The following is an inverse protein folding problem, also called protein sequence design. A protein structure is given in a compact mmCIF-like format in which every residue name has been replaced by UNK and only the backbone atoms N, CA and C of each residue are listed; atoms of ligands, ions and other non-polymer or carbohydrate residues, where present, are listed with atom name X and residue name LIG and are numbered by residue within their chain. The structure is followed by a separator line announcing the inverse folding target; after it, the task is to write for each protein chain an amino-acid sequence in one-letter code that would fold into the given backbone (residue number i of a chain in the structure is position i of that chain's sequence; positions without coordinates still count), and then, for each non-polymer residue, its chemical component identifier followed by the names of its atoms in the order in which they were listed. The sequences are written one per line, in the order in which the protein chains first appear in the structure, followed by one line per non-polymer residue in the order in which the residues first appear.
data_IF_810318443986
#
_entry.id   IF_810318443986
#
_cell.length_a   1.000
_cell.length_b   1.000
_cell.length_c   1.000
_cell.angle_alpha   90.00
_cell.angle_beta   90.00
_cell.angle_gamma   90.00
#
_symmetry.space_group_name_H-M   'P 1'
#
loop_
_entity.id
_entity.type
_entity.pdbx_description
1 polymer ?
#
# COMPACT_ATOMS: atom_id res chain seq x y z
N UNK A 1 -2.26 -3.33 3.42
CA UNK A 1 -3.24 -3.40 2.14
C UNK A 1 -3.78 -4.51 2.59
N UNK A 2 -5.01 -3.90 2.48
CA UNK A 2 -5.93 -5.51 3.02
C UNK A 2 -7.28 -5.47 2.37
N UNK A 3 -8.09 -5.77 3.25
CA UNK A 3 -9.88 -5.70 2.46
C UNK A 3 -10.36 -4.32 2.52
N UNK A 4 -9.81 -3.00 2.74
CA UNK A 4 -10.12 -1.68 2.48
C UNK A 4 -9.87 -1.58 0.90
N UNK A 5 -9.16 -2.68 -0.05
CA UNK A 5 -9.04 -2.81 -1.18
C UNK A 5 -9.92 -2.89 -2.07
N UNK A 6 -11.07 -3.67 -1.37
CA UNK A 6 -11.68 -5.05 -2.29
C UNK A 6 -13.32 -4.29 -2.47
N UNK A 7 -13.17 -3.16 -2.19
CA UNK A 7 -14.89 -2.37 -2.47
C UNK A 7 -14.48 -2.08 -3.98
N UNK A 8 -15.67 -1.98 -4.59
CA UNK A 8 -15.74 -2.01 -6.21
C UNK A 8 -14.37 -2.71 -6.79
N UNK A 9 -13.99 -4.02 -6.00
CA UNK A 9 -13.19 -4.63 -7.48
C UNK A 9 -14.14 -5.94 -7.61
N UNK A 10 -13.70 -6.22 -9.14
CA UNK A 10 -14.45 -7.35 -9.75
C UNK A 10 -13.30 -8.50 -9.50
N UNK A 11 -13.73 -9.79 -9.57
CA UNK A 11 -13.19 -10.86 -9.52
C UNK A 11 -11.90 -10.66 -10.66
N UNK A 12 -12.53 -10.62 -11.85
CA UNK A 12 -11.29 -10.38 -12.99
C UNK A 12 -10.00 -9.65 -12.06
N UNK A 13 -10.58 -8.50 -11.51
CA UNK A 13 -8.87 -7.64 -11.29
C UNK A 13 -8.50 -7.86 -10.32
N UNK A 14 -9.31 -9.07 -9.04
CA UNK A 14 -8.09 -9.09 -8.05
C UNK A 14 -7.39 -10.75 -8.90
N UNK A 15 -8.23 -11.32 -10.01
CA UNK A 15 -7.25 -12.36 -10.46
C UNK A 15 -6.05 -12.22 -11.08
N UNK A 16 -6.39 -11.01 -12.29
CA UNK A 16 -5.52 -9.80 -12.69
C UNK A 16 -3.82 -9.98 -11.41
N UNK A 17 -4.38 -8.30 -10.18
CA UNK A 17 -3.69 -8.87 -9.24
C UNK A 17 -2.75 -9.32 -8.79
N UNK A 18 -3.85 -11.04 -8.84
CA UNK A 18 -2.86 -11.97 -8.00
C UNK A 18 -1.90 -12.54 -8.89
N UNK A 19 -1.96 -12.32 -10.09
CA UNK A 19 -1.02 -13.02 -11.42
C UNK A 19 0.38 -12.36 -11.32
N UNK A 20 0.34 -10.80 -11.04
CA UNK A 20 1.49 -9.60 -10.63
C UNK A 20 1.65 -10.21 -9.48
N UNK A 21 1.11 -10.14 -8.78
CA UNK A 21 1.67 -10.71 -7.33
C UNK A 21 2.43 -12.25 -7.54
N UNK A 22 1.73 -12.97 -8.36
CA UNK A 22 3.01 -14.61 -8.63
C UNK A 22 3.91 -13.89 -9.53
N UNK A 23 3.81 -13.38 -10.17
CA UNK A 23 5.05 -12.72 -11.35
C UNK A 23 6.37 -12.79 -10.31
N UNK A 24 5.95 -11.48 -9.71
CA UNK A 24 7.13 -11.36 -8.16
C UNK A 24 7.92 -12.09 -7.76
N UNK A 25 6.93 -13.65 -7.41
CA UNK A 25 7.37 -14.67 -6.86
C UNK A 25 8.18 -15.52 -7.49
N UNK A 26 7.91 -15.57 -9.17
CA UNK A 26 8.21 -16.13 -10.17
C UNK A 26 9.78 -15.11 -10.69
N UNK A 27 9.75 -14.18 -10.41
CA UNK A 27 10.99 -13.20 -11.01
C UNK A 27 12.18 -13.54 -9.84
N UNK A 28 11.70 -13.84 -8.80
CA UNK A 28 12.12 -13.24 -7.59
C UNK A 28 13.57 -13.84 -7.28
N UNK A 29 14.12 -14.95 -7.75
CA UNK A 29 15.29 -15.23 -8.11
C UNK A 29 15.86 -14.34 -9.35
N UNK A 30 15.71 -13.67 -9.97
CA UNK A 30 16.52 -12.80 -11.02
C UNK A 30 16.67 -11.55 -10.51
N UNK A 31 16.49 -11.07 -9.65
CA UNK A 31 17.55 -9.48 -8.95
C UNK A 31 18.14 -9.43 -7.71
N UNK A 32 18.16 -10.83 -7.23
CA UNK A 32 19.56 -10.44 -6.45
C UNK A 32 18.82 -10.65 -5.08
N UNK A 33 18.08 -10.15 -4.84
CA UNK A 33 17.34 -9.93 -3.38
C UNK A 33 17.34 -9.81 -2.06
N UNK A 34 18.29 -11.12 -1.51
CA UNK A 34 18.18 -10.62 -0.20
C UNK A 34 20.13 -9.98 0.09
N UNK A 35 20.75 -10.73 -1.10
CA UNK A 35 21.99 -9.92 -1.04
C UNK A 35 22.24 -8.45 -1.26
N UNK A 36 20.96 -8.09 -2.26
CA UNK A 36 20.64 -6.61 -2.94
C UNK A 36 20.47 -5.73 -1.77
N UNK A 37 19.46 -6.33 -0.40
CA UNK A 37 19.07 -5.74 0.31
C UNK A 37 20.36 -5.56 1.77
N UNK A 38 20.99 -6.74 1.86
CA UNK A 38 22.63 -6.69 2.70
C UNK A 38 23.63 -5.60 2.36
N UNK A 39 23.60 -5.73 1.03
CA UNK A 39 24.66 -4.89 0.39
C UNK A 39 24.36 -3.32 0.74
N UNK A 40 22.85 -2.99 0.48
CA UNK A 40 22.80 -1.26 0.58
C UNK A 40 22.33 -1.10 1.91
N UNK A 41 22.21 -2.05 2.94
CA UNK A 41 22.21 -1.30 4.52
C UNK A 41 23.81 -1.25 4.87
N UNK A 42 24.45 -2.07 4.41
CA UNK A 42 26.49 -2.20 4.94
C UNK A 42 26.70 -1.00 4.03
N UNK A 43 26.17 -0.48 2.83
CA UNK A 43 26.73 0.49 2.60
C UNK A 43 26.13 1.69 3.54
N UNK A 44 24.98 1.78 3.74
CA UNK A 44 24.12 3.09 4.20
C UNK A 44 24.85 3.38 5.67
N UNK A 45 24.71 1.98 6.35
CA UNK A 45 25.64 1.95 7.81
C UNK A 45 27.02 2.62 7.73
N UNK A 46 27.36 2.20 6.76
CA UNK A 46 29.07 2.50 6.17
C UNK A 46 29.01 4.49 6.20
N UNK A 47 27.72 4.74 5.61
CA UNK A 47 27.80 6.48 4.82
C UNK A 47 27.87 7.19 6.21
N UNK A 48 26.72 6.65 6.84
CA UNK A 48 26.49 6.65 8.14
C UNK A 48 27.54 7.35 9.55
N UNK A 49 27.91 6.11 9.47
CA UNK A 49 29.22 5.78 10.23
C UNK A 49 30.01 6.85 10.03
N UNK A 50 30.92 6.90 8.99
CA UNK A 50 31.70 7.99 7.82
C UNK A 50 31.01 9.51 8.46
N UNK A 51 29.66 10.04 8.26
CA UNK A 51 29.74 10.96 8.36
C UNK A 51 29.19 11.58 9.69
N UNK A 52 29.08 10.27 10.65
CA UNK A 52 29.30 10.80 12.02
C UNK A 52 30.65 10.95 12.87
N UNK A 53 31.47 10.36 12.29
CA UNK A 53 33.23 10.76 12.19
C UNK A 53 33.76 12.13 12.23
N UNK A 54 33.03 13.00 11.34
CA UNK A 54 33.01 14.32 10.68
C UNK A 54 33.98 13.80 9.77
N UNK A 55 34.37 12.91 8.81
CA UNK A 55 35.27 12.50 7.57
C UNK A 55 34.53 12.30 6.35
N UNK A 56 33.10 12.93 6.46
CA UNK A 56 32.59 13.38 5.20
C UNK A 56 32.91 14.32 4.85
N UNK A 57 33.92 15.04 4.15
CA UNK A 57 34.60 16.19 3.58
C UNK A 57 35.06 15.93 2.31
N UNK A 58 35.19 17.07 1.68
CA UNK A 58 35.67 17.06 0.46
C UNK A 58 37.00 16.31 -0.24
N UNK A 59 38.06 16.52 1.08
CA UNK A 59 38.84 16.36 0.88
C UNK A 59 39.04 14.29 0.99
N UNK A 60 38.56 13.81 1.34
CA UNK A 60 37.97 12.40 1.77
C UNK A 60 37.71 11.59 1.03
N UNK A 61 38.60 10.81 -0.07
CA UNK A 61 38.55 10.21 -1.47
C UNK A 61 37.48 8.79 -0.78
N UNK A 62 37.30 8.47 0.36
CA UNK A 62 36.27 7.62 0.92
C UNK A 62 35.18 8.04 0.75
N UNK A 63 34.92 9.43 1.16
CA UNK A 63 33.18 9.68 0.94
C UNK A 63 32.67 10.04 -0.91
N UNK A 64 34.15 10.51 -1.33
CA UNK A 64 33.52 10.30 -2.96
C UNK A 64 33.18 9.29 -3.38
N UNK A 65 33.93 8.05 -3.02
CA UNK A 65 33.71 6.62 -3.42
C UNK A 65 32.21 6.38 -2.92
N UNK A 66 32.11 6.01 -1.68
CA UNK A 66 30.94 5.53 -1.27
C UNK A 66 30.00 6.47 -2.05
N UNK A 67 30.11 7.75 -1.72
CA UNK A 67 28.48 8.59 -2.70
C UNK A 67 28.54 8.25 -4.11
N UNK A 68 29.35 8.04 -4.98
CA UNK A 68 29.31 7.72 -6.14
C UNK A 68 28.96 5.98 -6.47
N UNK A 69 29.55 5.19 -5.58
CA UNK A 69 29.35 3.93 -5.84
C UNK A 69 27.79 3.70 -5.12
N UNK A 70 27.03 4.18 -3.70
CA UNK A 70 26.37 4.21 -3.37
C UNK A 70 24.91 4.89 -4.45
N UNK A 71 25.37 5.86 -5.45
CA UNK A 71 24.28 6.42 -6.06
C UNK A 71 24.22 5.24 -7.48
N UNK A 72 25.32 4.55 -8.09
CA UNK A 72 25.49 3.88 -8.85
C UNK A 72 24.56 2.58 -8.50
N UNK A 73 25.15 1.78 -7.32
CA UNK A 73 24.16 0.74 -6.85
C UNK A 73 22.82 1.01 -6.93
N UNK A 74 22.51 1.90 -6.25
CA UNK A 74 20.70 2.47 -6.27
C UNK A 74 20.43 2.41 -7.61
N UNK A 75 20.91 2.78 -8.40
CA UNK A 75 20.98 3.40 -9.91
C UNK A 75 20.22 2.16 -10.43
N UNK A 76 21.56 1.16 -10.45
CA UNK A 76 21.43 -0.53 -11.05
C UNK A 76 20.00 -1.58 -9.94
N UNK A 77 20.01 -1.35 -8.28
CA UNK A 77 19.19 -1.82 -8.12
C UNK A 77 17.94 -1.13 -8.27
N UNK A 78 17.61 -0.60 -8.53
CA UNK A 78 16.13 0.41 -8.60
C UNK A 78 16.22 0.10 -10.02
N UNK A 79 17.06 -0.04 -11.18
CA UNK A 79 16.63 -0.81 -12.24
C UNK A 79 16.23 -2.07 -12.75
N UNK A 80 16.62 -2.82 -11.36
CA UNK A 80 16.57 -4.26 -11.60
C UNK A 80 14.79 -4.42 -10.89
N UNK A 81 14.19 -3.34 -9.99
CA UNK A 81 13.35 -3.82 -9.43
C UNK A 81 12.17 -3.28 -10.36
N UNK A 82 12.59 -2.39 -11.23
CA UNK A 82 11.72 -1.74 -12.00
C UNK A 82 11.74 -3.26 -13.33
N UNK A 83 12.57 -3.71 -13.62
CA UNK A 83 12.67 -5.15 -14.51
C UNK A 83 11.08 -6.06 -14.23
N UNK A 84 11.39 -6.06 -12.20
CA UNK A 84 10.71 -7.18 -12.28
C UNK A 84 8.84 -7.20 -11.89
N UNK A 85 8.77 -5.50 -11.92
CA UNK A 85 7.68 -5.03 -12.07
C UNK A 85 6.98 -5.06 -13.50
N UNK A 86 8.03 -5.08 -14.68
CA UNK A 86 7.51 -5.01 -15.59
C UNK A 86 6.97 -6.46 -16.25
N UNK A 87 8.02 -7.44 -15.53
CA UNK A 87 8.01 -8.93 -16.33
C UNK A 87 6.77 -9.80 -15.22
N UNK A 88 6.19 -9.32 -14.16
CA UNK A 88 4.99 -9.70 -13.30
C UNK A 88 3.75 -8.81 -14.06
N UNK A 89 3.45 -7.50 -14.49
CA UNK A 89 3.13 -6.82 -15.35
C UNK A 89 2.23 -7.35 -16.78
N UNK A 90 3.19 -8.25 -16.89
CA UNK A 90 3.46 -9.15 -18.25
C UNK A 90 2.82 -10.90 -17.96
N UNK A 91 3.05 -11.27 -16.99
CA UNK A 91 2.32 -12.37 -16.50
C UNK A 91 0.36 -11.99 -16.10
N UNK A 92 0.24 -10.72 -15.39
CA UNK A 92 -0.63 -10.74 -15.59
C UNK A 92 -1.61 -10.58 -16.63
N UNK A 93 -0.95 -9.85 -17.57
CA UNK A 93 -1.57 -9.23 -18.26
C UNK A 93 -1.51 -10.31 -19.64
N UNK A 94 -0.76 -11.65 -19.78
CA UNK A 94 -1.01 -12.48 -20.68
C UNK A 94 -2.17 -13.60 -19.90
N UNK A 95 -2.14 -13.44 -18.79
CA UNK A 95 -2.91 -14.35 -18.30
C UNK A 95 -4.59 -13.79 -18.33
N UNK A 96 -4.70 -12.90 -17.92
CA UNK A 96 -5.69 -12.26 -18.00
C UNK A 96 -6.39 -10.87 -18.82
N UNK A 97 -5.25 -10.12 -19.48
CA UNK A 97 -6.01 -10.00 -20.51
C UNK A 97 -5.24 -8.40 -20.00
N UNK A 98 -5.52 -7.09 -21.23
CA UNK A 98 -4.70 -5.91 -20.82
C UNK A 98 -5.70 -4.99 -20.15
N UNK A 99 -7.26 -5.30 -20.59
CA UNK A 99 -8.40 -4.44 -20.03
C UNK A 99 -8.49 -4.89 -18.53
N UNK A 100 -8.21 -5.85 -17.86
CA UNK A 100 -8.47 -6.52 -16.72
C UNK A 100 -7.55 -5.84 -15.95
N UNK A 101 -6.08 -5.89 -16.10
CA UNK A 101 -4.76 -5.32 -15.52
C UNK A 101 -4.85 -3.86 -15.27
N UNK A 102 -5.40 -2.75 -16.21
CA UNK A 102 -5.20 -1.72 -15.91
C UNK A 102 -6.28 -0.89 -15.23
N UNK A 103 -7.45 -2.02 -15.19
CA UNK A 103 -8.72 -1.59 -14.78
C UNK A 103 -8.43 -1.75 -12.94
N UNK A 104 -7.61 -3.03 -12.56
CA UNK A 104 -7.23 -3.34 -11.80
C UNK A 104 -6.05 -2.72 -10.95
N UNK A 105 -5.27 -2.36 -11.74
CA UNK A 105 -4.36 -1.50 -11.25
C UNK A 105 -4.34 -0.16 -10.71
N UNK A 106 -5.58 0.49 -11.93
CA UNK A 106 -6.05 1.96 -11.18
C UNK A 106 -6.60 1.98 -9.69
N UNK A 107 -7.76 0.87 -9.92
CA UNK A 107 -8.04 0.65 -8.81
C UNK A 107 -7.57 0.25 -7.54
N UNK A 108 -6.34 -0.27 -7.79
CA UNK A 108 -6.01 -0.22 -6.68
C UNK A 108 -4.88 1.31 -5.83
N UNK A 109 -4.34 1.73 -7.01
CA UNK A 109 -3.98 3.01 -6.80
C UNK A 109 -4.32 3.98 -5.88
N UNK A 110 -5.88 4.22 -6.95
CA UNK A 110 -6.75 5.14 -6.50
C UNK A 110 -7.59 4.50 -4.81
N UNK A 111 -7.95 3.35 -4.53
CA UNK A 111 -8.50 3.03 -3.19
C UNK A 111 -7.39 3.15 -2.23
N UNK A 112 -6.30 2.61 -2.44
CA UNK A 112 -5.09 2.88 -1.70
C UNK A 112 -5.14 4.30 -1.07
N UNK A 113 -5.12 5.05 -1.83
CA UNK A 113 -4.92 6.88 -1.29
C UNK A 113 -6.14 7.01 -1.01
N UNK A 114 -7.33 6.29 -1.35
CA UNK A 114 -8.38 7.03 -0.13
C UNK A 114 -8.75 6.07 0.76
N UNK A 115 -7.87 4.86 1.01
CA UNK A 115 -8.04 4.38 2.19
C UNK A 115 -7.50 5.28 3.17
N UNK A 116 -6.53 5.03 2.91
CA UNK A 116 -4.90 5.81 3.96
C UNK A 116 -5.54 6.85 4.08
N UNK A 117 -6.27 7.70 3.32
CA UNK A 117 -6.48 9.18 3.83
C UNK A 117 -7.87 8.80 5.15
N UNK A 118 -8.55 7.77 4.49
CA UNK A 118 -9.92 7.55 5.38
C UNK A 118 -9.50 7.06 6.75
N UNK A 119 -8.20 6.33 6.41
CA UNK A 119 -7.78 5.55 7.79
C UNK A 119 -6.96 6.62 8.83
N UNK A 120 -6.15 7.07 8.37
CA UNK A 120 -5.46 8.31 8.84
C UNK A 120 -6.39 9.08 9.23
N UNK A 121 -7.52 9.85 8.76
CA UNK A 121 -8.71 11.02 9.52
C UNK A 121 -9.49 10.08 10.51
N UNK A 122 -9.83 8.79 10.13
CA UNK A 122 -10.44 8.27 11.53
C UNK A 122 -9.29 7.73 12.30
N UNK A 123 -8.53 6.97 11.95
CA UNK A 123 -7.38 7.19 13.67
C UNK A 123 -7.17 8.75 14.38
N UNK A 124 -7.09 9.62 13.85
CA UNK A 124 -7.39 10.76 14.32
C UNK A 124 -8.33 10.93 15.79
N UNK A 125 -9.47 11.20 14.30
CA UNK A 125 -10.59 11.43 15.67
C UNK A 125 -10.90 10.60 16.19
N UNK A 126 -10.75 9.30 16.35
CA UNK A 126 -11.12 8.19 17.54
C UNK A 126 -10.03 8.22 18.34
N UNK A 127 -8.48 8.83 18.23
CA UNK A 127 -7.63 8.68 19.59
C UNK A 127 -7.71 10.36 20.10
N UNK A 128 -8.24 11.65 19.36
CA UNK A 128 -8.29 12.63 19.70
C UNK A 128 -9.71 12.64 20.46
N UNK A 129 -10.64 12.01 20.40
CA UNK A 129 -12.13 11.94 20.41
C UNK A 129 -12.26 10.76 21.76
N UNK A 130 -11.44 10.12 21.80
CA UNK A 130 -11.61 9.04 22.72
C UNK A 130 -12.77 8.02 22.36
N UNK A 131 -12.78 7.93 21.36
CA UNK A 131 -13.93 7.81 20.32
C UNK A 131 -13.89 6.40 20.40
N UNK A 132 -14.97 4.88 20.87
CA UNK A 132 -14.48 3.78 20.21
C UNK A 132 -14.67 3.01 18.70
N UNK A 133 -14.09 1.90 17.97
CA UNK A 133 -14.01 2.10 16.91
C UNK A 133 -14.31 0.40 16.74
N UNK A 134 -15.47 0.16 17.04
CA UNK A 134 -16.34 -0.91 16.29
C UNK A 134 -15.86 -1.54 14.88
N UNK A 135 -15.85 -0.77 14.03
CA UNK A 135 -15.71 -1.16 12.54
C UNK A 135 -14.95 0.18 11.76
N UNK A 136 -13.69 -0.36 11.44
CA UNK A 136 -13.12 0.52 10.74
C UNK A 136 -13.32 1.27 9.18
N UNK A 137 -14.08 0.07 8.70
CA UNK A 137 -14.31 0.22 7.25
C UNK A 137 -15.44 0.52 7.31
N UNK A 138 -16.32 0.99 7.74
CA UNK A 138 -17.73 1.50 7.89
C UNK A 138 -17.59 2.85 8.72
N UNK A 139 -16.49 3.31 9.14
CA UNK A 139 -16.36 4.32 9.83
C UNK A 139 -15.84 5.96 9.06
N UNK A 140 -17.20 6.69 8.98
CA UNK A 140 -16.48 7.84 8.19
C UNK A 140 -16.61 8.82 9.35
N UNK A 141 -15.16 9.45 9.05
CA UNK A 141 -14.95 10.97 10.02
C UNK A 141 -15.38 12.02 9.34
N UNK A 142 -15.72 13.11 10.44
CA UNK A 142 -16.32 14.10 10.43
C UNK A 142 -15.57 15.35 9.33
N UNK A 143 -14.03 15.18 9.40
CA UNK A 143 -13.87 15.79 8.42
C UNK A 143 -13.58 15.40 7.08
N UNK A 144 -14.35 14.41 6.52
CA UNK A 144 -14.09 13.24 4.99
C UNK A 144 -14.24 14.29 4.01
N UNK A 145 -15.78 15.49 4.28
CA UNK A 145 -15.82 16.11 2.99
C UNK A 145 -15.27 16.92 2.12
N UNK A 146 -14.42 17.80 3.33
CA UNK A 146 -13.27 18.48 2.41
C UNK A 146 -12.43 18.41 1.85
N UNK A 147 -12.17 16.43 2.28
CA UNK A 147 -10.81 16.00 2.04
C UNK A 147 -11.03 14.95 1.02
N UNK A 148 -12.22 14.98 0.64
CA UNK A 148 -12.39 13.85 -0.91
C UNK A 148 -11.99 14.30 -2.05
N UNK A 149 -12.21 16.09 -1.98
CA UNK A 149 -11.84 16.85 -3.46
C UNK A 149 -9.97 16.79 -3.64
N UNK A 150 -9.13 17.33 -2.55
CA UNK A 150 -7.61 16.63 -2.40
C UNK A 150 -7.35 15.55 -2.55
N UNK A 151 -8.17 14.53 -2.05
CA UNK A 151 -7.48 13.42 -2.57
C UNK A 151 -7.71 12.75 -4.00
N UNK A 152 -8.69 13.13 -4.56
CA UNK A 152 -8.81 12.83 -5.90
C UNK A 152 -7.67 13.68 -6.61
N UNK A 153 -7.23 15.47 -6.26
CA UNK A 153 -6.30 15.29 -6.96
C UNK A 153 -4.98 15.19 -6.76
N UNK A 154 -4.53 14.75 -5.65
CA UNK A 154 -3.40 13.86 -5.00
C UNK A 154 -3.45 12.12 -6.43
N UNK A 155 -4.21 11.69 -6.33
CA UNK A 155 -4.37 10.50 -7.45
C UNK A 155 -4.12 11.04 -8.41
N UNK A 156 -4.52 11.90 -9.06
CA UNK A 156 -4.69 12.29 -10.33
C UNK A 156 -3.30 12.77 -10.77
N UNK A 157 -2.72 13.87 -9.48
CA UNK A 157 -0.96 13.93 -9.76
C UNK A 157 -0.03 12.61 -9.29
N UNK A 158 -0.29 12.00 -8.68
CA UNK A 158 0.00 10.77 -8.68
C UNK A 158 0.44 9.57 -9.89
N UNK A 159 -0.74 9.95 -10.53
CA UNK A 159 -1.43 9.00 -11.39
C UNK A 159 -0.23 9.46 -13.25
N UNK A 160 -0.40 11.28 -12.77
CA UNK A 160 0.33 11.51 -14.10
C UNK A 160 2.19 12.22 -13.72
N UNK A 161 2.50 11.28 -12.72
CA UNK A 161 3.91 11.64 -11.70
C UNK A 161 4.54 11.47 -12.70
N UNK A 162 5.89 12.12 -13.35
CA UNK A 162 7.10 11.64 -13.96
C UNK A 162 8.01 11.01 -13.35
N UNK A 163 8.49 10.34 -14.23
CA UNK A 163 9.36 8.86 -13.37
C UNK A 163 10.43 9.48 -12.96
N UNK A 164 11.19 9.00 -11.63
CA UNK A 164 12.60 9.17 -11.71
C UNK A 164 13.63 8.10 -11.98
N UNK A 165 14.94 8.42 -12.39
CA UNK A 165 16.06 7.25 -11.87
C UNK A 165 16.18 6.88 -10.49
N UNK A 166 15.58 6.98 -9.45
CA UNK A 166 15.58 6.52 -8.08
C UNK A 166 14.21 5.92 -8.06
N UNK A 167 13.24 5.60 -8.77
CA UNK A 167 12.15 5.28 -8.44
C UNK A 167 12.34 3.45 -8.30
N UNK A 168 11.77 2.80 -7.26
CA UNK A 168 11.51 1.35 -7.54
C UNK A 168 10.92 0.82 -8.53
N UNK A 169 9.77 1.33 -8.65
CA UNK A 169 8.71 0.99 -9.89
C UNK A 169 8.27 2.07 -11.19
N UNK A 170 8.25 1.93 -12.06
CA UNK A 170 8.01 2.20 -13.13
C UNK A 170 6.48 3.32 -12.37
N UNK A 171 6.20 4.55 -13.20
CA UNK A 171 5.17 5.37 -13.00
C UNK A 171 4.16 4.97 -13.31
N UNK A 172 2.70 4.89 -12.51
CA UNK A 172 1.34 4.75 -13.33
C UNK A 172 0.93 4.73 -14.57
N UNK A 173 1.58 6.18 -15.05
CA UNK A 173 1.28 5.85 -16.55
C UNK A 173 1.93 5.02 -17.63
N UNK A 174 3.64 5.39 -17.08
CA UNK A 174 4.35 4.05 -17.97
C UNK A 174 3.68 2.41 -17.81
N UNK A 175 3.19 2.26 -16.68
CA UNK A 175 2.77 1.12 -16.48
C UNK A 175 1.62 0.53 -17.31
N UNK A 176 0.22 1.97 -17.07
CA UNK A 176 -0.59 1.83 -18.00
C UNK A 176 -0.43 1.67 -19.83
N UNK A 177 0.67 2.65 -20.04
CA UNK A 177 0.72 2.41 -21.71
C UNK A 177 1.42 1.44 -21.97
N UNK A 178 2.49 0.84 -21.41
CA UNK A 178 3.29 -0.44 -22.00
C UNK A 178 2.15 -1.56 -21.79
N UNK A 179 1.50 -1.48 -20.83
CA UNK A 179 0.38 -2.55 -20.53
C UNK A 179 -0.94 -2.60 -22.11
N UNK A 180 -0.95 -1.17 -22.57
CA UNK A 180 -1.85 -1.10 -23.44
C UNK A 180 -1.05 -1.44 -24.97
N UNK A 181 0.08 -1.15 -25.03
CA UNK A 181 0.62 -2.13 -26.30
C UNK A 181 0.72 -3.17 -26.35
N UNK A 182 0.56 -3.83 -25.57
CA UNK A 182 0.53 -5.13 -25.46
C UNK A 182 -1.34 -6.31 -25.92
N UNK A 183 -2.03 -5.36 -26.30
CA UNK A 183 -3.23 -5.23 -26.38
C UNK A 183 -3.95 -6.73 -25.96
N UNK A 184 -3.65 -7.50 -25.06
CA UNK A 184 -3.92 -8.72 -24.74
C UNK A 184 -5.64 -8.88 -24.11
N UNK A 185 -6.07 -9.52 -25.47
CA UNK A 185 -7.89 -9.80 -25.11
C UNK A 185 -7.98 -10.96 -24.25
N UNK A 186 -9.11 -10.47 -23.11
CA UNK A 186 -9.28 -11.88 -22.55
C UNK A 186 -10.99 -12.52 -22.88
N UNK A 187 -10.66 -13.21 -23.07
CA UNK A 187 -12.23 -14.50 -23.26
C UNK A 187 -12.77 -14.45 -21.61
N UNK A 188 -13.92 -13.54 -22.11
CA UNK A 188 -14.68 -13.83 -20.64
C UNK A 188 -15.23 -15.40 -20.18
N UNK A 189 -14.91 -15.28 -18.53
CA UNK A 189 -15.26 -16.18 -17.79
C UNK A 189 -16.25 -15.80 -17.07
N UNK A 190 -16.66 -17.25 -16.25
CA UNK A 190 -17.94 -16.98 -15.24
C UNK A 190 -17.23 -16.07 -13.80
N UNK A 191 -18.04 -15.12 -12.93
CA UNK A 191 -18.04 -14.46 -12.48
C UNK A 191 -16.96 -13.50 -12.41
N UNK A 192 -16.34 -13.33 -13.68
CA UNK A 192 -15.17 -12.10 -13.97
C UNK A 192 -16.00 -10.49 -13.77
N UNK A 193 -16.95 -10.14 -13.87
CA UNK A 193 -18.05 -9.43 -13.04
C UNK A 193 -18.16 -8.99 -11.37
N UNK A 194 -18.20 -10.50 -11.15
CA UNK A 194 -18.68 -10.44 -9.76
C UNK A 194 -18.01 -9.73 -8.82
N UNK A 195 -18.25 -8.99 -7.30
CA UNK A 195 -17.73 -8.36 -6.86
C UNK A 195 -17.04 -9.38 -6.21
N UNK A 196 -15.62 -8.78 -5.66
CA UNK A 196 -14.81 -10.05 -4.63
C UNK A 196 -15.39 -10.67 -3.60
N UNK A 197 -16.36 -9.70 -2.88
CA UNK A 197 -16.84 -10.21 -1.32
C UNK A 197 -17.74 -11.00 -1.92
N UNK A 198 -18.62 -11.28 -2.86
CA UNK A 198 -18.72 -12.56 -3.30
C UNK A 198 -18.57 -13.86 -2.97
N UNK A 199 -17.11 -14.04 -2.93
CA UNK A 199 -15.87 -15.22 -2.19
C UNK A 199 -15.43 -15.01 -1.12
N UNK A 200 -16.70 -14.08 -0.49
CA UNK A 200 -16.69 -14.45 1.31
C UNK A 200 -17.80 -14.55 1.77
N UNK A 201 -18.11 -15.78 3.02
CA UNK A 201 -18.93 -15.37 3.48
C UNK A 201 -19.96 -14.58 4.79
N UNK A 202 -18.90 -13.52 5.18
CA UNK A 202 -19.18 -12.88 5.73
C UNK A 202 -18.67 -11.57 6.31
N UNK A 203 -18.85 -10.83 5.29
CA UNK A 203 -18.01 -9.16 4.97
C UNK A 203 -18.03 -8.70 6.45
N UNK A 204 -18.81 -8.59 7.20
CA UNK A 204 -19.27 -7.75 8.49
C UNK A 204 -18.27 -8.50 9.65
N UNK A 205 -18.29 -9.85 9.65
CA UNK A 205 -17.05 -10.37 10.57
C UNK A 205 -16.09 -10.16 10.06
N UNK A 206 -15.20 -10.08 9.06
CA UNK A 206 -13.84 -9.65 8.38
C UNK A 206 -13.56 -8.45 8.51
N UNK A 207 -14.61 -7.47 8.77
CA UNK A 207 -14.20 -6.19 8.71
C UNK A 207 -14.04 -5.78 10.03
N UNK A 208 -14.88 -6.07 11.18
CA UNK A 208 -14.38 -6.28 12.45
C UNK A 208 -13.46 -6.96 12.81
N UNK A 209 -12.92 -8.12 12.51
CA UNK A 209 -11.44 -8.83 12.64
C UNK A 209 -10.03 -8.33 12.19
N UNK A 210 -10.62 -7.29 10.86
CA UNK A 210 -9.73 -6.62 10.49
C UNK A 210 -9.25 -5.14 11.58
N UNK A 211 -10.32 -4.64 11.91
CA UNK A 211 -10.29 -3.47 12.74
C UNK A 211 -9.79 -3.91 14.51
N UNK A 212 -9.86 -5.07 14.99
CA UNK A 212 -9.44 -5.52 15.79
C UNK A 212 -7.69 -6.00 15.69
N UNK A 213 -7.31 -6.22 14.91
CA UNK A 213 -5.91 -6.17 14.47
C UNK A 213 -5.39 -4.50 14.36
N UNK A 214 -6.28 -3.54 13.69
CA UNK A 214 -5.90 -2.47 13.55
C UNK A 214 -5.74 -1.78 15.29
N UNK A 215 -6.57 -2.49 15.92
CA UNK A 215 -6.36 -1.25 17.46
C UNK A 215 -5.20 -2.22 18.38
N UNK A 216 -5.32 -3.48 17.80
CA UNK A 216 -4.18 -4.53 18.79
C UNK A 216 -2.96 -3.86 18.32
N UNK A 217 -2.35 -3.51 16.79
CA UNK A 217 -1.35 -3.02 16.68
C UNK A 217 -1.02 -1.50 17.34
N UNK A 218 -2.30 -0.53 17.45
CA UNK A 218 -2.39 0.61 18.24
C UNK A 218 -1.66 0.64 19.42
N UNK A 219 -2.32 -0.18 20.18
CA UNK A 219 -1.96 -0.66 21.53
C UNK A 219 -0.54 -0.46 21.54
N UNK A 220 0.19 -2.40 21.05
CA UNK A 220 1.52 -2.47 20.82
C UNK A 220 2.56 -1.32 20.58
N UNK A 221 2.30 -0.68 19.55
CA UNK A 221 3.06 0.32 18.85
C UNK A 221 3.03 1.73 19.89
N UNK A 222 1.93 2.33 20.20
CA UNK A 222 1.52 3.94 20.78
C UNK A 222 1.03 3.49 22.28
N UNK A 223 0.71 2.51 22.40
CA UNK A 223 0.29 2.37 23.77
C UNK A 223 -1.18 2.83 24.10
N UNK A 224 -2.05 2.74 23.49
CA UNK A 224 -3.53 3.88 23.35
C UNK A 224 -4.37 2.57 23.01
N UNK A 225 -5.69 2.55 23.74
CA UNK A 225 -6.34 1.55 24.28
C UNK A 225 -7.85 2.35 23.41
N UNK A 226 -8.12 1.61 22.54
CA UNK A 226 -9.46 1.79 21.30
C UNK A 226 -10.43 1.12 21.59
N UNK A 227 -11.51 1.20 22.09
CA UNK A 227 -12.81 0.74 22.67
C UNK A 227 -13.19 -0.29 21.20
N UNK A 228 -13.61 -1.25 21.27
CA UNK A 228 -14.43 -2.03 20.28
C UNK A 228 -15.71 -1.89 20.14
N UNK A 229 -16.08 -1.46 21.21
CA UNK A 229 -17.88 -1.22 21.55
C UNK A 229 -18.36 0.19 21.62
N UNK A 230 -19.36 0.69 21.22
CA UNK A 230 -19.98 1.81 22.28
C UNK A 230 -20.45 1.47 23.55
N UNK A 231 -19.67 1.74 24.31
CA UNK A 231 -19.97 1.66 25.93
C UNK A 231 -21.26 2.54 25.67
N UNK A 232 -21.78 1.38 26.66
CA UNK A 232 -23.24 1.71 26.91
C UNK A 232 -22.83 2.75 27.80
N UNK A 233 -23.21 4.09 27.61
CA UNK A 233 -22.56 5.30 29.06
C UNK A 233 -24.06 5.10 29.60
N UNK A 234 -23.61 3.81 30.89
CA UNK A 234 -25.09 3.77 31.84
C UNK A 234 -25.25 5.23 32.07
N UNK A 235 -26.92 5.68 32.41
CA UNK A 235 -27.10 6.70 32.70
C UNK A 235 -27.00 7.14 33.85
N UNK A 236 -26.36 8.15 34.24
CA UNK A 236 -26.12 8.61 35.94
C UNK A 236 -27.13 8.06 36.87
N UNK A 237 -28.38 7.79 36.87
CA UNK A 237 -29.47 7.62 38.26
C UNK A 237 -29.20 6.02 37.81
N UNK A 238 -28.08 4.47 37.88
CA UNK A 238 -28.53 3.26 38.06
C UNK A 238 -27.67 2.74 39.01
N UNK A 239 -26.57 3.97 39.91
CA UNK A 239 -26.14 4.16 40.70
C UNK A 239 -27.01 4.00 42.02
N UNK A 240 -27.75 3.30 42.31
CA UNK A 240 -28.59 3.01 43.78
C UNK A 240 -27.46 2.54 44.76
N UNK A 241 -27.17 3.45 45.76
CA UNK A 241 -26.68 3.35 47.02
C UNK A 241 -27.37 1.57 47.29
N UNK A 242 -26.63 0.73 47.94
CA UNK A 242 -27.56 -0.15 49.16
C UNK A 242 -27.22 -0.01 49.98
N UNK A 243 -28.93 0.44 50.37
CA UNK A 243 -29.07 0.10 52.29
C UNK A 243 -28.69 -0.88 52.78
#
# INVERSE_FOLDING_TARGET
MGIGLFDGMTQLQLRSVLAHEYGHFRNADTAGGGFALAVRRSLFAMIIRLARSGAAGAYNPVWWFLRAYHRIYLGVSQGASRLQEVLADRWAIEAYGTAAFVAGYRHLVTRSMHFDHQVDATIKEVVDGRRPLPNLYQYHPQSSDAAERDVADAIDKEMKREPTAYDSHPSPQQRIDWAQVLAVEHGAQPDDDASIWALFNDRDEIERTMTAEVRARIRENHGIDIAGTEQAVEPPWRTRPAD
#
